data_IF_522243063047
#
_entry.id   IF_522243063047
#
_cell.length_a   1.000
_cell.length_b   1.000
_cell.length_c   1.000
_cell.angle_alpha   90.00
_cell.angle_beta   90.00
_cell.angle_gamma   90.00
#
_symmetry.space_group_name_H-M   'P 1'
#
loop_
_entity.id
_entity.type
_entity.pdbx_description
1 polymer ?
#
# COMPACT_ATOMS: atom_id res chain seq x y z
N UNK A 1 -16.76 25.18 2.80
CA UNK A 1 -15.96 24.00 3.00
C UNK A 1 -14.63 24.42 1.91
N UNK A 2 -13.60 24.14 2.26
CA UNK A 2 -12.44 24.15 1.42
C UNK A 2 -11.93 23.00 1.22
N UNK A 3 -12.12 22.85 0.17
CA UNK A 3 -11.89 21.19 -0.54
C UNK A 3 -9.87 21.40 -0.48
N UNK A 4 -9.83 20.61 0.44
CA UNK A 4 -7.81 21.09 0.54
C UNK A 4 -8.02 19.51 -0.38
N UNK A 5 -6.85 20.07 -1.43
CA UNK A 5 -6.49 19.04 -2.45
C UNK A 5 -5.52 18.00 -1.56
N UNK A 6 -5.69 16.88 -1.77
CA UNK A 6 -4.61 16.33 -0.65
C UNK A 6 -3.58 15.22 -1.60
N UNK A 7 -3.78 15.73 -2.85
CA UNK A 7 -3.04 15.80 -3.95
C UNK A 7 -1.63 16.52 -3.61
N UNK A 8 -2.15 18.00 -3.90
CA UNK A 8 -1.15 19.07 -3.48
C UNK A 8 -0.32 19.05 -2.10
N UNK A 9 -1.26 17.96 -1.18
CA UNK A 9 -0.41 17.94 0.23
C UNK A 9 0.63 16.90 -0.02
N UNK A 10 0.90 16.07 -0.89
CA UNK A 10 1.02 14.64 -1.22
C UNK A 10 2.94 15.22 -1.22
N UNK A 11 2.90 16.04 -2.41
CA UNK A 11 4.09 16.69 -3.28
C UNK A 11 4.86 17.75 -2.08
N UNK A 12 4.38 17.47 -0.09
CA UNK A 12 5.44 18.28 0.14
C UNK A 12 6.34 17.32 1.22
N UNK A 13 5.85 15.70 1.21
CA UNK A 13 6.63 15.02 1.55
C UNK A 13 7.62 14.12 1.39
N UNK A 14 8.30 14.58 0.55
CA UNK A 14 9.06 13.67 -0.68
C UNK A 14 9.66 12.31 0.40
N UNK A 15 10.16 12.70 1.26
CA UNK A 15 11.04 11.71 2.38
C UNK A 15 10.65 11.76 4.11
N UNK A 16 9.19 12.12 3.94
CA UNK A 16 9.11 11.67 5.12
C UNK A 16 7.20 11.74 4.98
N UNK A 17 6.78 10.69 5.46
CA UNK A 17 5.09 10.24 5.87
C UNK A 17 4.59 10.81 7.35
N UNK A 18 3.94 11.51 7.68
CA UNK A 18 3.79 11.88 8.70
C UNK A 18 2.25 10.68 9.64
N UNK A 19 2.71 10.41 10.11
CA UNK A 19 1.82 9.20 10.87
C UNK A 19 0.51 9.01 11.11
N UNK A 20 0.41 11.49 11.62
CA UNK A 20 -0.86 11.73 11.59
C UNK A 20 -1.93 11.23 9.81
N UNK A 21 -1.32 11.32 8.84
CA UNK A 21 -1.94 11.42 7.57
C UNK A 21 -1.72 10.04 7.46
N UNK A 22 -1.20 8.63 8.26
CA UNK A 22 -2.34 7.10 8.13
C UNK A 22 -3.12 7.14 9.04
N UNK A 23 -3.90 8.43 9.43
CA UNK A 23 -5.43 7.95 10.59
C UNK A 23 -5.25 7.03 11.92
N UNK A 24 -3.87 7.63 12.07
CA UNK A 24 -3.05 6.27 13.25
C UNK A 24 -3.95 7.40 14.38
N UNK A 25 -4.79 6.47 15.58
CA UNK A 25 -4.99 7.12 16.54
C UNK A 25 -3.53 7.48 17.67
N UNK A 26 -3.43 8.68 17.91
CA UNK A 26 -2.19 9.55 18.58
C UNK A 26 -2.26 9.93 19.35
N UNK A 27 -3.82 9.53 20.09
CA UNK A 27 -4.29 10.19 21.28
C UNK A 27 -3.25 9.93 22.63
N UNK A 28 -3.50 10.52 23.71
CA UNK A 28 -2.33 9.95 24.95
C UNK A 28 -3.23 9.08 25.36
N UNK A 29 -2.54 7.84 26.05
CA UNK A 29 -2.92 6.88 27.08
C UNK A 29 -2.19 6.88 28.51
N UNK A 30 -3.42 5.79 29.15
CA UNK A 30 -2.56 5.74 30.66
C UNK A 30 -1.48 4.07 30.42
N UNK A 31 -0.55 4.11 30.25
CA UNK A 31 0.11 2.89 30.62
C UNK A 31 0.20 2.71 31.87
N UNK A 32 0.00 1.43 32.07
CA UNK A 32 0.00 0.80 33.43
C UNK A 32 0.99 -0.25 33.17
N UNK A 33 0.84 -0.98 32.15
CA UNK A 33 2.28 -2.20 32.61
C UNK A 33 2.68 -1.69 30.79
N UNK A 34 1.90 -1.99 29.89
CA UNK A 34 2.07 -2.03 28.30
C UNK A 34 1.08 -1.66 27.98
N UNK A 35 1.02 -0.27 27.20
CA UNK A 35 0.00 -0.04 25.82
C UNK A 35 0.97 0.05 24.82
N UNK A 36 -0.33 -0.51 23.45
CA UNK A 36 0.22 -0.50 22.39
C UNK A 36 -0.68 0.57 21.20
N UNK A 37 0.04 1.55 20.40
CA UNK A 37 0.01 2.20 19.80
C UNK A 37 0.03 1.15 18.03
N UNK A 38 -1.21 1.64 17.53
CA UNK A 38 -1.09 0.79 16.20
C UNK A 38 -1.89 1.80 15.43
N UNK A 39 -0.98 1.75 13.91
CA UNK A 39 -0.50 3.01 12.74
C UNK A 39 -0.87 1.46 11.53
N UNK A 40 -1.89 1.09 11.06
CA UNK A 40 -2.31 0.87 9.85
C UNK A 40 -1.74 1.41 8.80
N UNK A 41 -1.47 0.96 7.66
CA UNK A 41 -1.09 1.29 6.37
C UNK A 41 -1.01 0.23 5.16
N UNK A 42 -1.56 0.57 3.96
CA UNK A 42 -1.16 0.14 3.04
C UNK A 42 0.16 0.57 1.64
N UNK A 43 0.72 -0.06 1.37
CA UNK A 43 1.70 0.40 0.40
C UNK A 43 1.08 1.26 -0.38
N UNK A 44 -0.09 1.38 -0.52
CA UNK A 44 -0.53 2.46 -1.59
C UNK A 44 -0.33 3.57 -1.27
N UNK A 45 -0.61 3.93 0.42
CA UNK A 45 -0.55 5.46 1.31
C UNK A 45 1.21 5.90 0.76
N UNK A 46 1.43 4.97 0.33
CA UNK A 46 2.95 5.71 0.20
C UNK A 46 2.91 6.37 -1.04
N UNK A 47 3.85 7.63 -1.29
CA UNK A 47 4.59 8.00 -2.70
C UNK A 47 4.71 7.04 -3.37
N UNK A 48 4.63 7.14 -5.03
CA UNK A 48 4.93 5.93 -5.87
C UNK A 48 6.30 6.48 -6.16
N UNK A 49 6.96 5.13 -6.31
CA UNK A 49 8.34 4.82 -6.41
C UNK A 49 8.81 5.07 -4.95
N UNK A 50 8.32 5.21 -3.79
CA UNK A 50 8.88 5.10 -2.83
C UNK A 50 8.81 4.24 -1.87
N UNK A 51 9.74 3.59 -1.16
CA UNK A 51 9.86 2.80 0.24
C UNK A 51 10.04 3.11 1.70
N UNK A 52 9.43 2.61 2.88
CA UNK A 52 10.13 2.62 3.70
C UNK A 52 11.17 2.59 4.48
N UNK A 53 12.07 3.67 4.64
CA UNK A 53 13.97 3.38 5.29
C UNK A 53 13.84 3.22 6.29
N UNK A 54 13.03 3.90 7.59
CA UNK A 54 12.64 4.10 8.79
C UNK A 54 11.71 4.67 9.44
N UNK A 55 11.62 4.43 10.36
CA UNK A 55 10.51 5.10 11.97
C UNK A 55 11.13 6.35 12.29
N UNK A 56 10.48 7.45 12.27
CA UNK A 56 11.06 8.43 13.33
C UNK A 56 9.96 8.77 14.18
N UNK A 57 9.88 8.63 15.30
CA UNK A 57 9.39 8.84 16.26
C UNK A 57 9.43 10.03 17.34
N UNK A 58 8.29 10.79 17.58
CA UNK A 58 8.28 11.50 19.09
C UNK A 58 7.53 11.20 19.81
N UNK A 59 8.37 10.88 20.94
CA UNK A 59 7.36 10.12 22.13
C UNK A 59 7.20 11.06 22.80
N UNK A 60 6.36 11.21 24.12
CA UNK A 60 6.19 11.73 25.21
C UNK A 60 6.07 10.35 26.04
N UNK A 61 6.06 10.46 27.29
CA UNK A 61 6.08 9.36 28.21
C UNK A 61 6.20 9.94 29.52
N UNK A 62 5.12 10.16 30.66
CA UNK A 62 5.80 10.68 31.99
C UNK A 62 6.46 9.48 33.21
N UNK A 63 6.93 10.38 33.91
CA UNK A 63 7.99 9.07 34.84
C UNK A 63 6.75 9.03 35.83
N UNK A 64 7.32 7.66 36.62
CA UNK A 64 6.54 7.96 37.49
C UNK A 64 6.85 8.29 39.03
N UNK A 65 6.50 8.22 40.30
CA UNK A 65 7.01 9.14 41.43
C UNK A 65 8.30 8.63 41.66
N UNK A 66 8.38 7.64 41.25
CA UNK A 66 10.05 7.30 41.89
C UNK A 66 11.11 7.66 40.46
N UNK A 67 10.68 8.54 39.61
CA UNK A 67 11.52 8.69 38.32
C UNK A 67 11.49 7.69 37.62
N UNK A 68 11.00 6.74 37.40
CA UNK A 68 11.48 5.78 36.60
C UNK A 68 10.54 6.15 35.30
N UNK A 69 11.25 6.13 33.87
CA UNK A 69 10.37 5.66 32.58
C UNK A 69 9.75 4.78 32.60
N UNK A 70 9.52 4.84 30.78
CA UNK A 70 9.16 3.57 30.17
C UNK A 70 9.99 3.31 29.18
N UNK A 71 9.49 2.08 28.26
CA UNK A 71 10.74 1.51 27.42
C UNK A 71 9.28 1.30 26.04
N UNK A 72 10.35 1.86 24.86
CA UNK A 72 9.05 2.02 23.54
C UNK A 72 10.33 1.12 23.20
N UNK A 73 9.24 0.16 22.34
CA UNK A 73 9.61 -0.55 21.67
C UNK A 73 8.71 -0.76 20.38
N UNK A 74 9.64 -0.81 19.26
CA UNK A 74 8.39 -0.88 17.35
C UNK A 74 9.02 -1.76 16.38
N UNK A 75 7.70 -2.05 16.14
CA UNK A 75 7.54 -3.23 15.30
C UNK A 75 7.01 -2.91 14.12
N UNK A 76 7.37 -3.51 12.89
CA UNK A 76 6.37 -3.46 11.52
C UNK A 76 6.56 -5.29 10.94
N UNK A 77 4.60 -5.23 10.76
CA UNK A 77 4.47 -6.56 10.69
C UNK A 77 5.06 -7.75 11.47
N UNK A 78 5.11 -6.95 12.67
CA UNK A 78 5.10 -8.34 14.11
C UNK A 78 7.41 -8.45 13.84
N UNK A 79 8.09 -7.91 13.22
CA UNK A 79 9.48 -7.71 13.45
C UNK A 79 9.51 -6.66 14.10
N UNK A 80 10.51 -6.61 14.87
CA UNK A 80 11.26 -5.49 15.93
C UNK A 80 12.06 -4.95 15.03
N UNK A 81 11.93 -3.74 15.26
CA UNK A 81 13.09 -3.03 14.76
C UNK A 81 13.99 -2.18 15.57
N UNK A 82 13.21 -2.28 16.83
CA UNK A 82 14.69 -2.29 18.11
C UNK A 82 13.10 -1.62 19.49
N UNK A 83 14.20 -1.37 20.42
CA UNK A 83 13.61 -0.41 21.53
C UNK A 83 14.49 0.41 21.69
N UNK A 84 13.86 0.96 22.85
CA UNK A 84 14.98 2.74 23.49
C UNK A 84 13.85 2.85 24.88
N UNK A 85 14.45 3.39 25.76
CA UNK A 85 14.27 3.89 27.03
C UNK A 85 13.44 5.15 26.76
N UNK A 86 12.56 5.37 27.91
CA UNK A 86 12.28 6.65 27.69
C UNK A 86 11.88 7.34 29.25
N UNK A 87 13.21 7.84 29.63
CA UNK A 87 13.82 8.16 30.72
C UNK A 87 13.45 9.60 31.39
N UNK A 88 13.53 10.25 30.13
CA UNK A 88 13.85 12.08 30.92
C UNK A 88 12.37 12.85 31.12
N UNK A 89 11.08 12.15 31.28
CA UNK A 89 9.70 12.72 31.11
C UNK A 89 9.38 14.15 30.64
N UNK A 90 10.48 14.26 28.82
CA UNK A 90 10.48 15.20 28.49
C UNK A 90 10.07 14.37 26.46
N UNK A 91 9.09 14.97 25.83
CA UNK A 91 9.37 14.64 24.19
C UNK A 91 11.01 13.93 23.82
N UNK A 92 10.85 13.23 23.49
CA UNK A 92 12.15 12.46 22.94
C UNK A 92 11.89 12.13 21.96
N UNK A 93 13.03 12.27 20.38
CA UNK A 93 12.72 11.66 19.42
C UNK A 93 13.86 10.02 18.94
N UNK A 94 12.82 9.38 18.74
CA UNK A 94 13.65 8.44 18.65
C UNK A 94 13.75 7.67 16.65
N UNK A 95 14.31 7.11 16.57
CA UNK A 95 15.31 6.61 14.93
C UNK A 95 14.63 5.28 14.77
N UNK A 96 14.71 4.69 14.34
CA UNK A 96 14.56 2.90 13.46
C UNK A 96 15.11 3.04 12.37
N UNK A 97 15.99 2.13 12.07
CA UNK A 97 15.99 1.84 10.39
C UNK A 97 14.74 0.45 10.32
N UNK A 98 14.36 1.09 8.78
CA UNK A 98 13.40 -0.51 8.17
C UNK A 98 14.40 -1.33 7.55
N UNK A 99 14.63 -2.86 7.50
CA UNK A 99 15.31 -3.30 6.97
C UNK A 99 14.44 -4.06 5.26
N UNK A 100 15.17 -3.88 4.28
CA UNK A 100 14.38 -4.21 3.01
C UNK A 100 13.63 -5.41 3.23
N UNK A 101 12.03 -5.11 2.12
CA UNK A 101 11.72 -6.59 2.22
C UNK A 101 10.59 -6.79 3.83
N UNK A 102 10.33 -6.02 4.37
CA UNK A 102 9.14 -6.05 5.26
C UNK A 102 8.04 -5.51 4.86
N UNK A 103 7.74 -4.66 4.17
CA UNK A 103 6.60 -4.14 3.47
C UNK A 103 5.87 -5.42 2.86
N UNK A 104 4.66 -5.65 3.17
CA UNK A 104 3.60 -5.87 2.58
C UNK A 104 2.36 -4.90 1.93
N UNK A 105 1.18 -5.43 1.34
CA UNK A 105 0.51 -4.57 0.84
C UNK A 105 0.04 -4.32 2.06
N UNK A 106 -0.53 -4.63 3.02
CA UNK A 106 -1.10 -4.08 4.35
C UNK A 106 -0.27 -4.22 5.30
N UNK A 107 0.21 -3.17 6.01
CA UNK A 107 1.13 -2.58 7.18
C UNK A 107 0.81 -2.27 8.28
N UNK A 108 1.47 -2.73 9.47
CA UNK A 108 1.30 -2.74 10.38
C UNK A 108 2.66 -1.79 11.39
N UNK A 109 2.77 -0.73 11.47
CA UNK A 109 3.37 -0.07 12.58
C UNK A 109 2.74 -0.62 14.21
N UNK A 110 3.56 -1.19 14.58
CA UNK A 110 3.20 -0.77 15.95
C UNK A 110 4.12 -0.74 17.14
N UNK A 111 3.34 0.32 17.99
CA UNK A 111 4.61 1.01 18.85
C UNK A 111 3.95 0.89 20.27
N UNK A 112 4.77 -0.01 20.86
CA UNK A 112 4.44 -0.74 22.74
C UNK A 112 5.19 -0.18 23.38
N UNK A 113 4.63 0.87 24.31
CA UNK A 113 5.17 1.30 25.51
C UNK A 113 4.75 0.57 26.83
N UNK A 114 6.09 0.02 27.31
CA UNK A 114 6.47 -0.72 28.26
C UNK A 114 6.84 0.00 29.53
N UNK A 115 6.25 -0.19 30.75
CA UNK A 115 6.94 0.53 32.30
C UNK A 115 7.01 -1.06 33.14
N UNK A 116 7.99 -1.00 34.12
CA UNK A 116 7.69 -1.77 35.25
C UNK A 116 6.33 -1.13 36.12
N UNK A 117 5.41 -2.30 36.56
CA UNK A 117 4.67 -1.78 37.14
C UNK A 117 4.89 -1.55 38.67
N UNK A 118 4.79 -0.41 39.74
CA UNK A 118 5.58 -0.33 40.89
C UNK A 118 5.03 -1.19 41.66
N UNK A 119 5.84 -2.22 42.11
CA UNK A 119 6.18 -2.74 43.34
C UNK A 119 5.22 -2.19 44.02
N UNK A 120 4.40 -3.10 44.73
CA UNK A 120 3.41 -2.79 46.29
C UNK A 120 3.08 -4.15 46.69
N UNK A 121 2.37 -3.78 47.91
CA UNK A 121 1.67 -5.04 48.63
C UNK A 121 0.48 -5.23 47.69
N UNK A 122 -0.08 -6.27 47.44
CA UNK A 122 -1.65 -6.89 47.29
C UNK A 122 -2.42 -5.84 46.86
N UNK A 123 -3.10 -5.44 47.45
CA UNK A 123 -3.86 -3.65 48.14
C UNK A 123 -3.63 -3.02 46.62
N UNK A 124 -2.75 -2.95 46.49
CA UNK A 124 -1.94 -1.30 45.80
C UNK A 124 -3.13 -1.58 44.21
N UNK A 125 -3.88 -0.71 43.76
CA UNK A 125 -3.91 -0.33 42.31
C UNK A 125 -2.84 0.23 41.51
N UNK A 126 -2.14 -1.06 40.56
CA UNK A 126 -1.84 -0.30 39.56
C UNK A 126 -1.97 1.44 39.26
N UNK A 127 -1.46 2.59 39.00
CA UNK A 127 -1.52 3.77 38.27
C UNK A 127 -0.81 3.49 36.52
N UNK A 128 -2.03 3.79 36.07
CA UNK A 128 -1.32 4.23 34.72
C UNK A 128 -0.24 5.71 34.83
N UNK A 129 0.42 5.82 33.83
CA UNK A 129 1.20 7.02 33.56
C UNK A 129 0.79 7.46 32.07
N UNK A 130 0.95 8.69 31.24
CA UNK A 130 0.31 9.08 30.32
C UNK A 130 1.32 8.93 29.61
N UNK A 131 0.98 8.30 27.81
CA UNK A 131 2.45 8.07 27.54
C UNK A 131 1.21 8.54 26.03
N UNK A 132 2.27 9.29 25.00
CA UNK A 132 2.05 9.71 24.03
C UNK A 132 3.06 9.72 22.62
N UNK A 133 2.21 9.03 21.25
CA UNK A 133 3.31 9.32 19.96
C UNK A 133 2.53 10.91 19.45
N UNK A 134 3.65 11.79 19.29
CA UNK A 134 3.36 12.99 19.42
C UNK A 134 3.13 13.23 17.41
N UNK A 135 3.03 14.64 17.12
CA UNK A 135 2.26 15.08 15.57
C UNK A 135 3.54 14.61 14.89
N UNK A 136 4.80 14.89 15.11
CA UNK A 136 5.82 15.08 14.47
C UNK A 136 6.61 13.58 14.29
N UNK A 137 5.65 12.47 14.65
CA UNK A 137 6.18 11.47 13.88
C UNK A 137 5.97 10.95 12.47
N UNK A 138 6.76 10.33 11.88
CA UNK A 138 6.89 10.21 10.45
C UNK A 138 7.77 8.43 10.15
N UNK A 139 6.92 8.62 9.01
CA UNK A 139 7.66 7.09 8.14
C UNK A 139 8.87 7.59 7.40
N UNK A 140 9.98 7.46 7.39
CA UNK A 140 11.05 8.24 7.00
C UNK A 140 11.47 7.76 5.21
N UNK A 141 11.20 8.11 4.33
CA UNK A 141 11.30 7.39 2.66
C UNK A 141 12.62 7.31 2.54
N UNK A 142 12.43 6.39 1.15
CA UNK A 142 13.81 6.50 0.17
C UNK A 142 12.94 5.77 -1.02
N UNK A 143 13.74 6.29 -1.88
CA UNK A 143 13.66 5.65 -3.40
C UNK A 143 13.18 4.15 -3.53
N UNK A 144 12.33 3.41 -3.64
CA UNK A 144 12.76 2.03 -3.90
C UNK A 144 13.47 1.62 -5.00
N UNK A 145 13.83 0.68 -5.37
CA UNK A 145 14.54 -0.12 -5.94
C UNK A 145 13.25 -0.21 -7.16
N UNK A 146 13.66 0.22 -8.38
CA UNK A 146 12.84 -0.04 -9.68
C UNK A 146 12.53 -2.00 -9.25
N UNK A 147 10.99 -2.23 -8.90
CA UNK A 147 10.36 -3.49 -8.36
C UNK A 147 10.09 -3.43 -10.27
N UNK A 148 10.27 -4.80 -10.83
CA UNK A 148 9.99 -5.47 -11.84
C UNK A 148 8.57 -5.44 -11.93
N UNK A 149 7.80 -5.65 -12.92
CA UNK A 149 6.23 -5.81 -13.21
C UNK A 149 5.68 -6.84 -12.17
N UNK A 150 5.11 -6.18 -11.21
CA UNK A 150 4.80 -6.71 -9.61
C UNK A 150 3.85 -5.82 -9.94
N UNK A 151 2.56 -6.57 -9.32
CA UNK A 151 1.11 -6.38 -9.45
C UNK A 151 0.78 -5.12 -8.22
N UNK A 152 2.00 -5.73 -7.43
CA UNK A 152 2.16 -4.88 -6.19
C UNK A 152 2.68 -3.55 -6.34
N UNK A 153 3.51 -3.32 -6.64
CA UNK A 153 3.84 -2.47 -7.33
C UNK A 153 3.44 -0.88 -8.10
N UNK A 154 2.83 -1.88 -8.96
CA UNK A 154 1.25 -1.60 -10.05
C UNK A 154 0.19 -0.67 -8.93
N UNK A 155 0.18 -1.83 -8.05
CA UNK A 155 -1.25 -0.79 -6.70
C UNK A 155 -0.36 0.06 -6.34
N UNK A 156 0.34 0.62 -5.83
CA UNK A 156 1.28 1.93 -5.49
C UNK A 156 1.25 2.92 -6.50
N UNK A 157 1.33 2.91 -7.71
CA UNK A 157 1.79 3.88 -8.85
C UNK A 157 -0.40 4.27 -8.88
N UNK A 158 -1.24 3.40 -8.99
CA UNK A 158 -2.66 3.57 -9.02
C UNK A 158 -2.72 4.18 -7.61
N UNK A 159 -2.34 4.62 -6.92
CA UNK A 159 -2.20 5.70 -5.16
C UNK A 159 -2.66 6.94 -5.84
N UNK A 160 -2.21 7.34 -6.49
CA UNK A 160 -1.90 8.74 -6.78
C UNK A 160 -3.16 9.05 -8.03
N UNK A 161 -3.98 8.32 -8.63
CA UNK A 161 -4.88 8.11 -9.74
C UNK A 161 -4.49 6.93 -10.93
N UNK A 162 -5.34 6.70 -11.20
CA UNK A 162 -5.77 5.61 -11.97
C UNK A 162 -6.98 5.85 -13.24
N UNK A 163 -6.21 5.86 -14.99
CA UNK A 163 -7.27 6.04 -15.92
C UNK A 163 -7.44 4.54 -15.50
N UNK A 164 -9.13 4.90 -16.18
CA UNK A 164 -9.54 3.29 -16.61
C UNK A 164 -10.25 3.16 -17.85
N UNK A 165 -10.25 2.38 -18.84
CA UNK A 165 -10.70 2.22 -19.66
C UNK A 165 -11.77 0.65 -20.10
N UNK A 166 -12.97 0.61 -20.17
CA UNK A 166 -13.46 -0.51 -20.63
C UNK A 166 -14.05 -0.33 -22.32
N UNK A 167 -13.21 -1.05 -22.87
CA UNK A 167 -13.40 -1.10 -24.22
C UNK A 167 -14.98 -1.02 -24.63
N UNK A 168 -15.90 -0.13 -25.59
CA UNK A 168 -17.34 -0.38 -26.08
C UNK A 168 -17.09 -1.22 -27.16
N UNK A 169 -15.85 -2.02 -27.41
CA UNK A 169 -15.91 -2.98 -28.25
C UNK A 169 -16.50 -4.57 -27.88
N UNK A 170 -16.34 -4.42 -26.62
CA UNK A 170 -16.86 -5.83 -25.65
C UNK A 170 -17.80 -5.74 -25.76
N UNK A 171 -18.68 -6.87 -26.18
CA UNK A 171 -20.38 -7.11 -25.70
C UNK A 171 -20.27 -7.69 -24.55
N UNK A 172 -20.41 -7.40 -23.64
CA UNK A 172 -19.92 -7.62 -22.15
C UNK A 172 -21.46 -7.27 -21.64
N UNK A 173 -21.87 -8.65 -21.25
CA UNK A 173 -22.92 -9.14 -20.44
C UNK A 173 -22.81 -8.10 -19.15
N UNK A 174 -22.99 -6.91 -18.70
CA UNK A 174 -22.46 -5.91 -17.82
C UNK A 174 -23.52 -6.44 -16.62
N UNK A 175 -24.77 -7.10 -16.31
CA UNK A 175 -24.93 -7.61 -15.08
C UNK A 175 -24.27 -9.14 -14.89
N UNK A 176 -23.98 -9.88 -15.55
CA UNK A 176 -22.97 -10.87 -14.96
C UNK A 176 -22.05 -10.38 -14.68
N UNK A 177 -21.06 -9.68 -15.17
CA UNK A 177 -19.47 -9.07 -15.63
C UNK A 177 -19.44 -7.96 -14.57
N UNK A 178 -20.06 -7.29 -14.34
CA UNK A 178 -19.38 -5.91 -12.97
C UNK A 178 -18.99 -6.61 -12.60
N UNK A 179 -19.57 -7.27 -11.79
CA UNK A 179 -18.96 -8.17 -10.14
C UNK A 179 -18.27 -8.32 -10.34
N UNK A 180 -17.35 -8.84 -11.22
CA UNK A 180 -16.25 -9.51 -11.34
C UNK A 180 -15.19 -8.51 -11.32
N UNK A 181 -15.56 -7.46 -12.73
CA UNK A 181 -14.85 -6.20 -12.79
C UNK A 181 -14.47 -5.43 -11.49
N UNK A 182 -15.61 -5.60 -10.46
CA UNK A 182 -15.01 -5.07 -9.59
C UNK A 182 -14.08 -5.32 -8.54
N UNK A 183 -14.29 -7.06 -8.28
CA UNK A 183 -13.62 -7.47 -7.75
C UNK A 183 -12.78 -7.39 -8.25
N UNK A 184 -11.85 -7.16 -9.70
CA UNK A 184 -10.61 -7.37 -10.49
C UNK A 184 -10.23 -5.83 -9.87
N UNK A 185 -11.08 -5.52 -10.05
CA UNK A 185 -10.16 -3.33 -9.95
C UNK A 185 -10.14 -3.54 -8.17
N UNK A 186 -10.91 -3.85 -7.70
CA UNK A 186 -10.69 -3.67 -5.98
C UNK A 186 -9.90 -4.21 -5.44
N UNK A 187 -8.90 -5.42 -6.36
CA UNK A 187 -7.88 -6.33 -5.92
C UNK A 187 -7.08 -5.09 -6.19
N UNK A 188 -6.64 -4.49 -7.00
CA UNK A 188 -5.22 -3.89 -7.79
C UNK A 188 -5.78 -2.21 -7.72
N UNK A 189 -6.71 -1.27 -8.00
CA UNK A 189 -7.21 -0.28 -7.66
C UNK A 189 -7.08 0.23 -6.30
N UNK A 190 -6.49 0.97 -5.33
CA UNK A 190 -6.80 1.44 -4.32
C UNK A 190 -7.91 2.49 -3.75
N UNK A 191 -8.82 1.88 -2.43
CA UNK A 191 -9.69 2.87 -2.50
C UNK A 191 -10.05 4.58 -2.39
N UNK A 192 -8.63 4.76 -2.21
CA UNK A 192 -8.29 6.22 -2.12
C UNK A 192 -7.69 6.87 -3.44
N UNK A 193 -7.62 5.71 -4.56
CA UNK A 193 -7.36 6.29 -5.58
C UNK A 193 -8.40 6.84 -6.57
N UNK A 194 -7.82 8.14 -7.44
CA UNK A 194 -8.95 8.84 -8.36
C UNK A 194 -8.75 7.67 -9.23
N UNK A 195 -10.15 7.70 -9.75
CA UNK A 195 -10.79 6.56 -10.79
C UNK A 195 -10.89 8.27 -12.05
N UNK A 196 -10.14 7.86 -13.09
CA UNK A 196 -10.24 8.85 -14.33
C UNK A 196 -10.57 8.47 -15.43
N UNK A 197 -12.16 7.97 -16.08
CA UNK A 197 -12.75 6.94 -16.65
C UNK A 197 -12.73 7.58 -18.07
N UNK A 198 -11.81 7.19 -19.30
CA UNK A 198 -11.60 7.14 -20.37
C UNK A 198 -12.52 6.36 -21.29
N UNK A 199 -12.30 7.27 -22.53
CA UNK A 199 -13.64 6.68 -23.62
C UNK A 199 -13.52 5.26 -24.53
N UNK A 200 -11.94 5.11 -24.59
CA UNK A 200 -10.79 4.66 -25.34
C UNK A 200 -9.55 4.50 -25.27
N UNK A 201 -8.77 3.32 -25.73
CA UNK A 201 -7.38 3.14 -24.91
C UNK A 201 -6.39 4.19 -25.82
N UNK A 202 -6.97 4.57 -27.23
CA UNK A 202 -6.73 6.14 -27.78
C UNK A 202 -6.64 7.17 -26.71
N UNK A 203 -7.47 7.37 -25.98
CA UNK A 203 -7.72 8.42 -25.13
C UNK A 203 -7.18 8.17 -23.70
N UNK A 204 -5.70 7.49 -23.72
CA UNK A 204 -5.10 7.22 -22.52
C UNK A 204 -4.41 8.63 -22.51
N UNK A 205 -4.12 9.14 -21.51
CA UNK A 205 -2.74 10.26 -21.39
C UNK A 205 -1.62 9.72 -20.89
N UNK A 206 -0.59 10.12 -21.17
CA UNK A 206 0.98 9.57 -21.17
C UNK A 206 1.77 9.44 -19.77
N UNK A 207 0.97 10.58 -19.39
CA UNK A 207 1.97 10.50 -17.89
C UNK A 207 0.81 9.65 -16.67
N UNK A 208 -0.09 9.03 -16.81
CA UNK A 208 -0.92 8.41 -16.02
C UNK A 208 -1.26 7.45 -15.51
N UNK A 209 -0.82 6.36 -14.40
CA UNK A 209 -1.16 4.62 -14.50
C UNK A 209 -3.28 4.49 -15.05
N UNK A 210 -2.73 3.20 -15.68
CA UNK A 210 -4.19 3.11 -16.78
C UNK A 210 -4.43 1.57 -16.36
N UNK A 211 -5.80 1.35 -16.38
CA UNK A 211 -6.45 -0.30 -16.23
C UNK A 211 -7.52 -0.19 -17.24
N UNK A 212 -7.16 -0.97 -18.01
CA UNK A 212 -7.55 -1.37 -19.07
C UNK A 212 -8.20 -2.47 -19.57
N UNK A 213 -9.43 -2.69 -19.85
CA UNK A 213 -10.49 -4.10 -20.13
C UNK A 213 -10.89 -3.89 -21.80
N UNK A 214 -9.91 -4.58 -22.47
CA UNK A 214 -9.99 -4.89 -24.04
C UNK A 214 -9.19 -5.89 -24.62
N UNK A 215 -9.63 -6.31 -25.79
CA UNK A 215 -9.15 -7.29 -26.84
C UNK A 215 -7.74 -6.64 -26.83
N UNK A 216 -8.01 -5.08 -27.72
CA UNK A 216 -6.32 -4.74 -28.08
C UNK A 216 -5.44 -4.76 -26.22
N UNK A 217 -3.57 -4.95 -27.12
CA UNK A 217 -3.06 -4.21 -26.23
C UNK A 217 -3.11 -2.41 -26.53
N UNK A 218 -3.13 -2.09 -24.89
CA UNK A 218 -2.79 -0.67 -24.58
C UNK A 218 -1.69 -0.35 -24.10
N UNK A 219 -0.44 -1.34 -24.75
CA UNK A 219 0.97 -0.96 -24.41
C UNK A 219 1.50 -0.96 -25.70
N UNK A 220 2.76 0.03 -25.81
CA UNK A 220 3.68 0.28 -26.59
C UNK A 220 4.38 -0.95 -27.31
N UNK A 221 4.68 -2.00 -26.97
CA UNK A 221 5.45 -3.26 -26.77
C UNK A 221 4.22 -4.64 -27.30
N UNK A 222 5.13 -6.10 -27.55
CA UNK A 222 4.75 -6.94 -27.20
C UNK A 222 4.37 -7.14 -25.89
N UNK A 223 3.46 -7.89 -25.65
CA UNK A 223 3.01 -8.25 -24.21
C UNK A 223 3.71 -9.29 -23.97
N UNK A 224 3.87 -10.23 -22.99
CA UNK A 224 4.63 -11.35 -22.51
C UNK A 224 3.30 -12.44 -22.93
N UNK A 225 2.40 -12.17 -22.83
CA UNK A 225 1.27 -12.68 -23.03
C UNK A 225 0.50 -12.67 -24.79
N UNK A 226 0.51 -13.39 -25.76
CA UNK A 226 0.31 -12.88 -26.39
C UNK A 226 -0.96 -14.27 -27.51
N UNK A 227 -1.89 -13.19 -28.14
CA UNK A 227 -3.07 -14.01 -28.84
C UNK A 227 -2.63 -14.34 -30.21
N UNK A 228 -3.23 -15.48 -30.68
CA UNK A 228 -3.57 -15.34 -32.04
C UNK A 228 -4.13 -16.62 -32.16
N UNK A 229 -5.66 -16.27 -32.98
CA UNK A 229 -6.41 -16.93 -33.77
C UNK A 229 -7.10 -18.25 -32.53
N UNK A 230 -6.97 -18.07 -31.19
CA UNK A 230 -7.28 -18.57 -30.09
C UNK A 230 -6.41 -19.72 -29.30
N UNK A 231 -5.02 -19.23 -29.90
CA UNK A 231 -3.57 -20.04 -29.44
C UNK A 231 -2.96 -18.87 -28.53
N UNK A 232 -2.74 -19.16 -27.16
CA UNK A 232 -2.10 -18.57 -26.35
C UNK A 232 -0.33 -18.77 -26.32
N UNK A 233 0.10 -17.34 -26.56
CA UNK A 233 1.59 -18.05 -26.45
C UNK A 233 2.08 -17.00 -25.43
N UNK A 234 3.32 -17.62 -24.36
CA UNK A 234 3.49 -16.70 -22.91
C UNK A 234 5.54 -17.17 -23.39
N UNK A 235 5.79 -15.88 -23.33
CA UNK A 235 7.45 -15.46 -23.67
C UNK A 235 8.19 -15.07 -22.27
N UNK A 236 9.31 -15.50 -22.74
CA UNK A 236 9.95 -14.08 -21.35
C UNK A 236 10.58 -12.91 -21.68
N UNK A 237 11.31 -12.51 -20.87
CA UNK A 237 11.52 -11.02 -21.14
C UNK A 237 13.15 -11.11 -22.41
N UNK A 238 13.30 -12.32 -22.87
CA UNK A 238 14.33 -12.79 -23.72
C UNK A 238 13.70 -13.30 -25.35
N UNK A 239 12.17 -13.00 -25.57
CA UNK A 239 11.39 -13.61 -26.26
C UNK A 239 11.83 -14.44 -26.60
N UNK A 240 12.29 -15.52 -25.41
CA UNK A 240 11.86 -17.26 -25.81
C UNK A 240 10.59 -17.54 -25.24
N UNK A 241 10.25 -18.91 -26.24
CA UNK A 241 8.84 -19.15 -26.20
C UNK A 241 8.79 -20.28 -24.64
N UNK A 242 7.86 -19.70 -23.81
CA UNK A 242 7.76 -20.82 -23.33
C UNK A 242 6.95 -22.00 -22.95
N UNK A 243 5.48 -21.17 -23.12
CA UNK A 243 4.71 -21.91 -23.48
C UNK A 243 3.97 -21.47 -24.73
N UNK A 244 2.94 -22.66 -25.44
CA UNK A 244 1.97 -22.59 -26.31
C UNK A 244 1.27 -23.61 -25.92
N UNK A 245 -0.62 -23.02 -25.98
CA UNK A 245 -1.44 -23.78 -26.77
C UNK A 245 -2.78 -23.27 -26.97
N UNK A 246 -3.20 -23.92 -27.77
CA UNK A 246 -4.63 -24.18 -28.46
C UNK A 246 -5.60 -24.37 -27.74
N UNK A 247 -6.78 -23.50 -28.62
CA UNK A 247 -8.34 -23.99 -28.00
C UNK A 247 -8.29 -22.70 -26.53
N UNK A 248 -7.64 -21.61 -26.14
CA UNK A 248 -7.79 -20.94 -24.95
C UNK A 248 -8.30 -19.79 -25.32
N UNK A 249 -9.04 -19.78 -26.16
CA UNK A 249 -10.20 -18.44 -26.32
C UNK A 249 -10.96 -18.43 -25.36
N UNK A 250 -11.17 -18.95 -24.17
CA UNK A 250 -12.30 -18.86 -23.20
C UNK A 250 -11.46 -18.02 -22.14
N UNK A 251 -9.85 -18.56 -21.91
CA UNK A 251 -9.21 -17.80 -20.73
C UNK A 251 -9.17 -15.88 -21.13
N UNK A 252 -9.19 -15.79 -20.34
CA UNK A 252 -8.89 -14.15 -20.03
C UNK A 252 -7.76 -14.06 -19.24
N UNK A 253 -7.25 -12.83 -19.51
CA UNK A 253 -5.59 -12.66 -19.07
C UNK A 253 -5.47 -11.15 -18.58
N UNK A 254 -5.00 -11.44 -17.58
CA UNK A 254 -4.67 -10.53 -16.56
C UNK A 254 -2.59 -10.06 -16.45
N UNK A 255 -2.34 -8.83 -17.48
CA UNK A 255 -0.95 -8.76 -17.52
C UNK A 255 -0.48 -6.94 -17.40
N UNK A 256 0.79 -7.12 -16.53
CA UNK A 256 1.30 -5.30 -16.73
C UNK A 256 1.71 -5.06 -17.89
N UNK A 257 1.63 -3.77 -18.91
CA UNK A 257 1.96 -3.72 -19.72
C UNK A 257 2.41 -2.07 -19.79
N UNK A 258 3.30 -1.52 -20.65
CA UNK A 258 3.95 -0.12 -20.26
C UNK A 258 3.29 0.69 -21.98
N UNK A 259 3.23 1.74 -21.55
CA UNK A 259 2.99 2.93 -22.74
C UNK A 259 3.90 4.36 -22.56
N UNK A 260 4.80 4.24 -23.25
CA UNK A 260 6.07 5.98 -22.36
C UNK A 260 6.98 4.57 -21.34
N UNK A 261 6.98 5.60 -20.58
CA UNK A 261 7.56 5.90 -19.54
C UNK A 261 6.12 5.08 -18.18
N UNK A 262 4.96 5.35 -18.38
CA UNK A 262 3.81 4.45 -17.22
C UNK A 262 3.37 3.40 -17.74
N UNK A 263 3.62 2.68 -16.86
CA UNK A 263 2.77 1.18 -16.51
C UNK A 263 1.26 1.10 -16.08
N UNK A 264 1.03 0.12 -16.65
CA UNK A 264 -0.81 -0.22 -16.87
C UNK A 264 -1.08 -1.67 -16.39
N UNK A 265 -2.49 -1.87 -15.94
CA UNK A 265 -3.00 -3.39 -16.26
C UNK A 265 -3.58 -3.26 -17.49
N UNK A 266 -3.64 -4.74 -18.20
CA UNK A 266 -4.43 -4.77 -18.85
C UNK A 266 -5.11 -6.15 -18.68
N UNK A 267 -5.89 -6.26 -18.76
CA UNK A 267 -7.57 -7.30 -18.28
C UNK A 267 -7.57 -7.34 -19.93
N UNK A 268 -7.05 -8.24 -20.72
CA UNK A 268 -8.15 -9.20 -21.87
C UNK A 268 -8.81 -10.17 -21.63
N UNK A 269 -9.78 -9.72 -21.50
CA UNK A 269 -11.16 -10.78 -21.43
C UNK A 269 -11.07 -12.32 -22.33
N UNK A 270 -11.52 -13.64 -21.80
CA UNK A 270 -11.36 -15.02 -22.78
C UNK A 270 -13.08 -14.49 -23.17
N UNK A 271 -13.13 -15.68 -24.14
CA UNK A 271 -15.14 -15.89 -25.13
C UNK A 271 -15.48 -16.47 -23.94
N UNK A 272 -15.15 -17.08 -22.56
CA UNK A 272 -16.15 -18.11 -21.78
C UNK A 272 -16.55 -17.33 -20.77
N UNK A 273 -17.76 -17.61 -20.45
CA UNK A 273 -18.63 -17.03 -19.05
C UNK A 273 -17.62 -16.09 -18.16
N UNK A 274 -18.20 -15.22 -17.27
CA UNK A 274 -17.47 -14.64 -16.29
C UNK A 274 -17.53 -15.80 -15.17
N UNK A 275 -15.84 -15.54 -14.66
CA UNK A 275 -15.72 -16.71 -13.76
C UNK A 275 -16.65 -16.52 -12.61
N UNK A 276 -16.76 -17.07 -11.84
CA UNK A 276 -17.62 -16.96 -10.73
C UNK A 276 -16.18 -16.77 -9.22
N UNK A 277 -16.63 -15.74 -8.58
CA UNK A 277 -16.27 -15.20 -7.58
C UNK A 277 -16.67 -16.33 -6.46
N UNK A 278 -15.64 -17.09 -6.19
CA UNK A 278 -15.61 -17.81 -4.76
C UNK A 278 -15.47 -16.91 -4.16
N UNK A 279 -15.97 -16.82 -2.72
CA UNK A 279 -16.11 -15.86 -1.13
C UNK A 279 -14.93 -16.00 -0.78
#
# INVERSE_FOLDING_TARGET
ATVVDLAGARALFDDRLPLSALQADLTPRAVVSTEDFFVPFQSSDLPAGKGVAGVNLHVAAALDPEGRGATASVFLNDTLLGNRPLGSGKPEQLTFSVPSGLLGRDNLLRVSIQRQPTGGECRFKPQGYPAQILPGSALLLSDAAPQDQDFFALRQEFGNGVQVVLDPALSLDFAQTLPWLAGVAGSVIPDRATILPRASVDALEGDEPFFVISEQNPGDGDPLITFDQGRIEVRDRQDNLIYSGEDLSRLGVVQIVTRGDTRGLWLRPGNGPAPELTP
#
